data_IF_552358271788
#
_entry.id   IF_552358271788
#
_cell.length_a   1.000
_cell.length_b   1.000
_cell.length_c   1.000
_cell.angle_alpha   90.00
_cell.angle_beta   90.00
_cell.angle_gamma   90.00
#
_symmetry.space_group_name_H-M   'P 1'
#
loop_
_entity.id
_entity.type
_entity.pdbx_description
1 polymer ?
#
# COMPACT_ATOMS: atom_id res chain seq x y z
N UNK A 1 -17.91 -9.75 10.92
CA UNK A 1 -18.99 -10.29 9.97
C UNK A 1 -18.28 -9.48 8.60
N UNK A 2 -18.08 -10.41 7.09
CA UNK A 2 -17.57 -10.18 5.86
C UNK A 2 -18.76 -9.71 5.21
N UNK A 3 -19.07 -8.56 4.64
CA UNK A 3 -20.32 -8.28 3.89
C UNK A 3 -20.35 -9.18 2.48
N UNK A 4 -21.01 -9.74 2.26
CA UNK A 4 -20.87 -10.49 0.79
C UNK A 4 -22.02 -9.46 -0.03
N UNK A 5 -21.49 -8.91 -0.92
CA UNK A 5 -22.16 -8.33 -2.28
C UNK A 5 -22.92 -9.39 -3.24
N UNK A 6 -24.20 -9.30 -3.59
CA UNK A 6 -24.54 -10.65 -4.75
C UNK A 6 -24.73 -9.23 -5.91
N UNK A 7 -24.19 -9.74 -7.44
CA UNK A 7 -24.14 -8.81 -8.26
C UNK A 7 -25.77 -9.08 -8.74
N UNK A 8 -26.45 -8.16 -8.73
CA UNK A 8 -27.95 -8.38 -9.23
C UNK A 8 -28.16 -9.42 -11.13
N UNK A 9 -26.99 -9.43 -11.25
CA UNK A 9 -26.96 -9.17 -12.67
C UNK A 9 -26.57 -10.97 -13.15
N UNK A 10 -25.72 -11.39 -12.46
CA UNK A 10 -24.90 -12.84 -12.14
C UNK A 10 -25.16 -13.46 -11.25
N UNK A 11 -26.08 -12.93 -10.31
CA UNK A 11 -25.89 -13.73 -8.89
C UNK A 11 -24.65 -14.10 -8.43
N UNK A 12 -23.74 -14.02 -8.94
CA UNK A 12 -21.98 -13.71 -8.13
C UNK A 12 -22.27 -13.36 -7.03
N UNK A 13 -21.73 -13.97 -5.95
CA UNK A 13 -21.24 -13.53 -4.56
C UNK A 13 -19.82 -13.02 -4.63
N UNK A 14 -19.73 -12.22 -4.42
CA UNK A 14 -18.29 -11.22 -4.23
C UNK A 14 -18.16 -11.16 -2.63
N UNK A 15 -16.83 -11.43 -1.87
CA UNK A 15 -16.41 -10.55 -0.54
C UNK A 15 -16.35 -9.26 -0.85
N UNK A 16 -16.88 -8.90 -0.43
CA UNK A 16 -16.40 -7.28 -0.56
C UNK A 16 -15.09 -6.62 -0.17
N UNK A 17 -14.44 -7.59 0.26
CA UNK A 17 -13.45 -7.41 1.09
C UNK A 17 -13.93 -6.82 2.50
N UNK A 18 -13.66 -6.74 3.70
CA UNK A 18 -12.97 -5.97 4.39
C UNK A 18 -12.42 -4.63 4.57
N UNK A 19 -12.89 -3.38 4.26
CA UNK A 19 -12.12 -2.23 3.80
C UNK A 19 -11.42 -1.64 5.28
N UNK A 20 -10.44 -2.51 4.73
CA UNK A 20 -9.50 -2.30 6.11
C UNK A 20 -8.81 -0.96 5.99
N UNK A 21 -8.74 -0.07 6.70
CA UNK A 21 -9.02 1.47 6.60
C UNK A 21 -6.87 1.54 6.73
N UNK A 22 -6.61 2.33 5.89
CA UNK A 22 -5.23 2.46 5.68
C UNK A 22 -4.22 2.65 7.17
N UNK A 23 -3.25 2.11 7.16
CA UNK A 23 -2.83 1.99 8.60
C UNK A 23 -1.97 3.63 8.91
N UNK A 24 -2.51 4.50 10.01
CA UNK A 24 -1.77 6.28 9.88
C UNK A 24 0.01 6.30 10.56
N UNK A 25 0.34 5.12 10.55
CA UNK A 25 2.13 5.03 10.40
C UNK A 25 2.07 5.47 8.77
N UNK A 26 1.47 4.72 7.94
CA UNK A 26 1.90 4.60 6.66
C UNK A 26 1.06 6.00 6.05
N UNK A 27 0.20 6.36 6.55
CA UNK A 27 -0.12 7.91 6.27
C UNK A 27 0.71 9.35 6.53
N UNK A 28 0.90 9.16 7.54
CA UNK A 28 1.86 9.91 8.63
C UNK A 28 3.32 10.10 7.34
N UNK A 29 4.10 9.03 7.53
CA UNK A 29 5.51 9.07 6.68
C UNK A 29 5.09 9.23 5.43
N UNK A 30 3.97 8.88 4.48
CA UNK A 30 3.85 9.53 3.06
C UNK A 30 3.71 11.33 3.04
N UNK A 31 2.80 11.54 4.55
CA UNK A 31 2.83 12.80 4.03
C UNK A 31 3.76 13.87 4.98
N UNK A 32 4.22 13.51 6.03
CA UNK A 32 5.37 14.41 6.77
C UNK A 32 6.99 13.85 6.21
N UNK A 33 6.97 13.09 5.89
CA UNK A 33 8.50 12.40 5.60
C UNK A 33 9.09 12.46 4.19
N UNK A 34 8.19 12.07 3.45
CA UNK A 34 8.25 11.66 2.00
C UNK A 34 8.55 12.67 0.81
N UNK A 35 9.90 13.24 0.68
CA UNK A 35 9.75 14.20 -0.18
C UNK A 35 10.47 14.10 -2.10
N UNK A 36 10.33 12.89 -1.88
CA UNK A 36 10.51 12.25 -3.61
C UNK A 36 9.33 12.46 -4.42
N UNK A 37 10.08 12.10 -5.67
CA UNK A 37 9.23 12.17 -6.54
C UNK A 37 9.96 11.24 -8.13
N UNK A 38 9.33 10.92 -8.43
CA UNK A 38 9.54 9.65 -9.48
C UNK A 38 9.09 8.15 -9.38
N UNK A 39 10.41 7.54 -9.65
CA UNK A 39 10.53 6.19 -9.14
C UNK A 39 11.43 5.50 -8.28
N UNK A 40 11.49 4.90 -7.05
CA UNK A 40 12.23 4.37 -6.25
C UNK A 40 12.18 3.32 -5.79
N UNK A 41 13.35 2.59 -5.38
CA UNK A 41 13.29 1.20 -4.55
C UNK A 41 12.29 0.76 -3.30
N UNK A 42 11.45 -0.20 -4.10
CA UNK A 42 10.14 -0.63 -2.24
C UNK A 42 11.17 -0.70 -1.39
N UNK A 43 12.10 -1.37 -1.60
CA UNK A 43 12.76 -1.80 -0.41
C UNK A 43 13.84 -1.00 0.04
N UNK A 44 14.16 -0.14 -0.65
CA UNK A 44 14.77 1.19 0.18
C UNK A 44 13.61 1.70 0.90
N UNK A 45 12.81 2.32 0.18
CA UNK A 45 11.55 3.02 0.70
C UNK A 45 10.84 2.54 1.98
N UNK A 46 10.51 1.17 2.10
CA UNK A 46 9.95 -0.19 3.43
C UNK A 46 11.77 0.39 4.25
N UNK A 47 12.46 0.29 4.00
CA UNK A 47 13.58 0.40 4.93
C UNK A 47 13.66 1.84 5.89
N UNK A 48 13.27 2.88 4.84
CA UNK A 48 13.20 4.73 5.18
C UNK A 48 12.11 4.69 6.20
N UNK A 49 11.08 3.73 5.90
CA UNK A 49 9.56 3.42 6.85
C UNK A 49 9.62 3.04 8.06
N UNK A 50 10.63 1.72 8.18
CA UNK A 50 10.82 1.24 9.08
C UNK A 50 11.47 1.97 10.16
N UNK A 51 12.83 2.68 9.54
CA UNK A 51 13.51 3.76 10.50
C UNK A 51 12.68 4.89 11.32
N UNK A 52 11.36 5.31 10.73
CA UNK A 52 10.39 6.13 10.85
C UNK A 52 9.46 6.12 11.82
N UNK A 53 8.81 4.38 11.53
CA UNK A 53 7.40 4.05 11.67
C UNK A 53 7.72 3.43 13.92
N UNK A 54 9.11 3.58 14.17
CA UNK A 54 8.74 3.36 15.59
C UNK A 54 8.65 2.07 15.84
N UNK A 55 7.71 1.67 16.81
CA UNK A 55 7.48 0.64 17.60
C UNK A 55 6.24 -0.37 16.93
N UNK A 56 5.23 0.06 16.25
CA UNK A 56 4.43 -0.80 15.45
C UNK A 56 4.37 -0.76 13.80
N UNK A 57 5.84 -1.00 13.19
CA UNK A 57 5.82 -0.91 11.57
C UNK A 57 5.05 -1.77 11.29
N UNK A 58 4.12 -1.45 10.04
CA UNK A 58 3.41 -2.81 9.18
C UNK A 58 4.58 -3.77 8.36
N UNK A 59 3.87 -4.59 8.36
CA UNK A 59 4.55 -5.82 7.38
C UNK A 59 4.80 -5.13 5.61
N UNK A 60 5.65 -5.03 4.65
CA UNK A 60 6.17 -4.48 4.08
C UNK A 60 4.93 -4.84 2.74
N UNK A 61 4.30 -6.07 2.82
CA UNK A 61 2.77 -6.35 2.17
C UNK A 61 1.99 -5.46 2.44
N UNK A 62 1.59 -5.12 3.36
CA UNK A 62 1.00 -4.41 4.02
C UNK A 62 0.76 -2.68 3.91
N UNK A 63 2.62 -2.32 4.01
CA UNK A 63 3.07 -1.23 3.66
C UNK A 63 2.61 -0.55 1.87
N UNK A 64 3.17 -1.66 1.24
CA UNK A 64 2.73 -1.68 -0.42
C UNK A 64 1.25 -1.24 -0.78
N UNK A 65 0.36 -2.31 -0.15
CA UNK A 65 -0.55 -1.84 -0.26
C UNK A 65 -1.67 -0.51 0.06
N UNK A 66 -1.18 -0.13 1.20
CA UNK A 66 -1.54 1.27 1.71
C UNK A 66 -0.99 2.03 0.61
N UNK A 67 -0.10 2.03 0.72
CA UNK A 67 0.68 3.40 -0.86
C UNK A 67 -0.39 2.64 -1.79
N UNK A 68 -0.32 2.02 -2.05
CA UNK A 68 -1.42 1.26 -3.73
C UNK A 68 -3.00 2.10 -3.33
N UNK A 69 -3.32 1.90 -2.39
CA UNK A 69 -4.02 2.86 -1.88
C UNK A 69 -4.87 4.35 -1.98
N UNK A 70 -3.04 4.93 -1.46
CA UNK A 70 -2.89 6.27 -1.00
C UNK A 70 -2.40 6.63 -3.05
N UNK A 71 -2.82 5.74 -3.50
CA UNK A 71 -1.98 6.09 -5.36
C UNK A 71 -0.66 6.04 -5.52
N UNK A 72 0.26 5.60 -5.21
CA UNK A 72 1.38 5.29 -4.56
C UNK A 72 1.88 3.87 -4.82
N UNK A 73 1.69 3.74 -6.16
CA UNK A 73 1.61 2.03 -6.37
C UNK A 73 2.93 1.76 -6.47
N UNK A 74 3.05 -0.10 -6.56
CA UNK A 74 4.46 -0.71 -6.78
C UNK A 74 4.16 -1.24 -7.96
N UNK A 75 5.69 -0.82 -8.99
CA UNK A 75 5.64 -1.43 -10.24
C UNK A 75 7.11 -2.54 -10.24
N UNK A 76 7.16 -3.43 -10.98
CA UNK A 76 8.18 -3.90 -11.25
C UNK A 76 8.87 -4.08 -12.55
N UNK A 77 10.21 -3.85 -12.77
CA UNK A 77 11.37 -3.72 -13.95
C UNK A 77 11.08 -5.17 -14.75
N UNK A 78 12.05 -4.96 -15.67
CA UNK A 78 12.19 -6.59 -16.47
C UNK A 78 13.14 -7.32 -15.63
N UNK A 79 14.00 -6.76 -14.71
CA UNK A 79 15.32 -7.50 -14.25
C UNK A 79 14.31 -7.73 -12.11
N UNK A 80 13.04 -8.12 -12.57
CA UNK A 80 12.64 -7.99 -11.43
C UNK A 80 12.48 -7.37 -10.09
N UNK A 81 13.03 -6.07 -10.01
CA UNK A 81 12.74 -5.11 -8.68
C UNK A 81 11.51 -4.50 -9.05
N UNK A 82 11.64 -4.43 -7.41
CA UNK A 82 10.18 -3.76 -7.65
C UNK A 82 10.24 -2.40 -7.02
N UNK A 83 9.32 -1.29 -7.57
CA UNK A 83 9.56 0.20 -7.17
C UNK A 83 8.35 0.80 -7.16
N UNK A 84 8.33 1.86 -5.73
CA UNK A 84 6.99 2.79 -5.96
C UNK A 84 6.99 3.82 -6.97
N UNK A 85 6.39 4.32 -7.84
CA UNK A 85 6.36 5.53 -8.49
C UNK A 85 5.41 6.38 -7.56
N UNK A 86 5.63 7.57 -8.01
CA UNK A 86 5.30 8.78 -7.10
C UNK A 86 5.16 9.86 -8.08
N UNK A 87 3.49 10.42 -8.43
CA UNK A 87 3.76 11.77 -9.41
C UNK A 87 3.67 12.72 -9.01
#
# INVERSE_FOLDING_TARGET
>A
MPNEVACPQCHHTFDSGEVRPVDPGVVRWLTEELTWSGQEPTERMYSDYLYSAGDTPVSRQRFVQDLAYLGVPETRDADGTCFLVRK
#
